data_IF_338792559605
#
_entry.id   IF_338792559605
#
_cell.length_a   1.000
_cell.length_b   1.000
_cell.length_c   1.000
_cell.angle_alpha   90.00
_cell.angle_beta   90.00
_cell.angle_gamma   90.00
#
_symmetry.space_group_name_H-M   'P 1'
#
loop_
_entity.id
_entity.type
_entity.pdbx_description
1 polymer ?
#
# COMPACT_ATOMS: atom_id res chain seq x y z
N UNK A 1 -1.15 -9.34 -28.05
CA UNK A 1 -0.11 -8.75 -26.82
C UNK A 1 -0.79 -8.49 -25.76
N UNK A 2 -1.37 -9.72 -24.91
CA UNK A 2 -1.72 -9.70 -23.48
C UNK A 2 -1.01 -8.93 -22.48
N UNK A 3 -1.15 -7.69 -22.41
CA UNK A 3 -0.63 -6.32 -21.56
C UNK A 3 -0.69 -7.37 -20.23
N UNK A 4 -0.19 -7.88 -19.41
CA UNK A 4 -0.17 -8.71 -17.85
C UNK A 4 -0.78 -6.98 -17.16
N UNK A 5 -2.17 -7.92 -17.34
CA UNK A 5 -2.94 -6.91 -16.00
C UNK A 5 -2.33 -6.16 -14.55
N UNK A 6 -1.74 -5.05 -14.48
CA UNK A 6 -1.02 -4.95 -12.83
C UNK A 6 -2.09 -4.03 -12.31
N UNK A 7 -1.90 -4.66 -10.78
CA UNK A 7 -3.22 -3.96 -10.19
C UNK A 7 -2.29 -3.12 -8.52
N UNK A 8 -3.00 -2.26 -8.13
CA UNK A 8 -2.49 -1.01 -7.26
C UNK A 8 -2.55 -1.54 -5.75
N UNK A 9 -2.34 -1.98 -5.17
CA UNK A 9 -3.04 -2.07 -3.59
C UNK A 9 -2.03 -0.65 -2.96
N UNK A 10 -3.44 0.28 -2.62
CA UNK A 10 -3.02 1.58 -2.02
C UNK A 10 -2.50 0.98 -0.34
N UNK A 11 -2.03 1.94 -0.15
CA UNK A 11 -1.61 2.07 1.09
C UNK A 11 -1.98 3.30 1.72
N UNK A 12 -2.61 2.10 3.05
CA UNK A 12 -3.26 3.79 4.25
C UNK A 12 -2.21 4.53 4.31
N UNK A 13 -2.91 5.60 5.14
CA UNK A 13 -2.59 6.52 6.09
C UNK A 13 -2.32 5.74 7.05
N UNK A 14 -0.89 5.68 8.32
CA UNK A 14 -0.67 5.41 9.11
C UNK A 14 0.10 4.21 8.90
N UNK A 15 0.24 3.58 8.23
CA UNK A 15 1.12 2.46 7.79
C UNK A 15 2.66 2.47 8.26
N UNK A 16 3.10 2.17 8.95
CA UNK A 16 4.54 2.19 9.32
C UNK A 16 5.22 1.92 8.53
N UNK A 17 6.34 2.87 8.42
CA UNK A 17 7.54 2.99 7.27
C UNK A 17 8.59 1.15 7.19
N UNK A 18 8.65 0.90 8.46
CA UNK A 18 9.18 -0.18 8.63
C UNK A 18 8.29 -1.14 7.57
N UNK A 19 6.99 -1.11 7.80
CA UNK A 19 6.22 -1.92 7.20
C UNK A 19 6.53 -1.78 5.23
N UNK A 20 6.46 -0.52 5.11
CA UNK A 20 5.89 -0.25 3.66
C UNK A 20 7.54 -0.83 3.10
N UNK A 21 8.92 -0.52 3.63
CA UNK A 21 9.75 -0.83 3.01
C UNK A 21 9.83 -2.38 2.94
N UNK A 22 9.99 -3.27 3.86
CA UNK A 22 9.33 -4.69 3.82
C UNK A 22 8.80 -5.10 3.14
N UNK A 23 8.07 -5.02 2.54
CA UNK A 23 6.93 -5.19 1.45
C UNK A 23 7.56 -5.46 0.19
N UNK A 24 7.91 -4.74 -0.39
CA UNK A 24 9.16 -4.66 -1.59
C UNK A 24 10.50 -5.55 -1.96
N UNK A 25 10.79 -5.96 -0.59
CA UNK A 25 11.54 -6.93 -0.62
C UNK A 25 11.40 -8.00 -0.36
N UNK A 26 10.26 -8.15 -0.05
CA UNK A 26 9.72 -9.70 0.11
C UNK A 26 8.85 -10.29 -0.97
N UNK A 27 7.57 -9.34 -1.96
CA UNK A 27 7.02 -9.71 -2.58
C UNK A 27 8.01 -8.77 -4.18
N UNK A 28 7.49 -9.48 -4.98
CA UNK A 28 7.56 -9.14 -6.81
C UNK A 28 6.81 -7.36 -6.96
N UNK A 29 6.52 -6.57 -6.17
CA UNK A 29 5.74 -5.27 -6.12
C UNK A 29 6.41 -3.88 -6.21
N UNK A 30 6.29 -2.66 -6.82
CA UNK A 30 6.49 -1.92 -7.05
C UNK A 30 5.98 -0.80 -6.33
N UNK A 31 6.69 0.20 -5.46
CA UNK A 31 5.72 1.56 -4.60
C UNK A 31 5.75 2.65 -5.76
N UNK A 32 4.71 2.79 -5.99
CA UNK A 32 4.32 3.89 -6.85
C UNK A 32 3.54 4.78 -5.87
N UNK A 33 4.15 6.05 -6.73
CA UNK A 33 3.09 7.16 -5.89
C UNK A 33 1.66 7.28 -6.86
N UNK A 34 0.81 7.61 -6.02
CA UNK A 34 -0.79 7.86 -6.67
C UNK A 34 -1.33 9.27 -6.13
N UNK A 35 -0.89 10.50 -6.79
CA UNK A 35 -1.52 11.77 -6.45
C UNK A 35 -3.69 11.30 -6.75
N UNK A 36 -3.81 11.30 -5.44
CA UNK A 36 -5.39 11.38 -4.82
C UNK A 36 -5.77 12.50 -4.04
N UNK A 37 -6.89 13.81 -4.66
CA UNK A 37 -6.94 14.42 -3.90
C UNK A 37 -8.17 13.03 -3.01
N UNK A 38 -7.75 13.57 -1.36
CA UNK A 38 -8.02 12.75 -0.33
C UNK A 38 -9.30 14.19 0.56
N UNK A 39 -10.27 13.80 1.06
CA UNK A 39 -10.78 14.92 2.24
C UNK A 39 -10.88 13.99 3.58
N UNK A 40 -10.23 14.24 4.04
CA UNK A 40 -9.92 13.14 5.50
C UNK A 40 -10.24 14.16 6.53
N UNK A 41 -11.26 14.17 7.73
CA UNK A 41 -11.82 14.23 8.97
C UNK A 41 -11.78 15.58 8.98
N UNK A 42 -10.96 16.99 8.72
CA UNK A 42 -10.80 17.95 8.91
C UNK A 42 -10.15 19.16 8.31
N UNK A 43 -9.39 18.21 7.42
CA UNK A 43 -8.45 18.68 6.33
C UNK A 43 -8.58 19.76 5.17
N UNK A 44 -8.99 20.21 4.90
CA UNK A 44 -9.62 21.81 3.66
C UNK A 44 -8.20 20.85 2.39
N UNK A 45 -9.11 20.27 1.37
CA UNK A 45 -8.43 20.01 -0.08
C UNK A 45 -6.96 19.83 0.09
N UNK A 46 -6.38 19.53 0.53
CA UNK A 46 -4.33 19.27 -0.02
C UNK A 46 -4.75 17.27 -0.01
N UNK A 47 -4.07 17.66 -1.35
CA UNK A 47 -3.99 16.86 -2.73
C UNK A 47 -2.62 15.93 -1.87
N UNK A 48 -2.93 14.91 -1.30
CA UNK A 48 -1.84 14.07 -0.78
C UNK A 48 -1.46 12.42 -2.08
N UNK A 49 -0.24 12.65 -1.94
CA UNK A 49 0.68 11.95 -2.78
C UNK A 49 0.18 10.53 -1.79
N UNK A 50 -0.42 9.76 -2.24
CA UNK A 50 -0.42 8.11 -1.51
C UNK A 50 0.90 7.56 -2.02
N UNK A 51 1.00 6.64 -1.13
CA UNK A 51 1.87 5.03 -2.18
C UNK A 51 0.98 3.73 -2.57
N UNK A 52 1.44 3.26 -3.77
CA UNK A 52 1.04 1.86 -3.54
C UNK A 52 1.82 0.80 -4.08
N UNK A 53 1.15 -0.22 -3.62
CA UNK A 53 2.43 -1.54 -4.44
C UNK A 53 1.63 -1.82 -5.25
N UNK A 54 2.13 -1.45 -6.66
CA UNK A 54 2.02 -2.21 -8.20
C UNK A 54 2.41 -3.33 -8.57
N UNK A 55 1.36 -4.48 -8.96
CA UNK A 55 1.93 -6.21 -9.15
C UNK A 55 0.72 -6.34 -9.88
N UNK A 56 1.23 -8.16 -9.89
CA UNK A 56 0.23 -9.28 -10.74
C UNK A 56 -1.18 -9.47 -9.44
N UNK A 57 -2.34 -9.52 -10.03
CA UNK A 57 -3.23 -9.75 -9.03
C UNK A 57 -3.00 -10.34 -7.97
N UNK A 58 -2.57 -11.76 -8.33
CA UNK A 58 -1.88 -12.83 -7.13
C UNK A 58 -0.97 -12.31 -5.98
N UNK A 59 -0.53 -11.42 -6.28
CA UNK A 59 1.27 -10.82 -5.60
C UNK A 59 0.67 -10.16 -4.81
N UNK A 60 -0.80 -9.02 -5.25
CA UNK A 60 -1.13 -7.72 -4.49
C UNK A 60 -1.74 -8.32 -3.25
N UNK A 61 -2.92 -9.55 -4.06
CA UNK A 61 -3.74 -10.19 -2.49
C UNK A 61 -3.10 -10.66 -1.83
N UNK A 62 -1.81 -11.19 -2.07
CA UNK A 62 -0.78 -12.09 -0.63
C UNK A 62 0.01 -10.73 -0.01
N UNK A 63 0.11 -9.74 -0.82
CA UNK A 63 0.92 -8.46 0.02
C UNK A 63 -0.33 -7.79 0.87
N UNK A 64 -1.67 -7.95 0.59
CA UNK A 64 -2.88 -7.43 1.21
C UNK A 64 -2.89 -8.17 2.33
N UNK A 65 -3.43 -9.10 2.60
CA UNK A 65 -3.08 -10.45 3.40
C UNK A 65 -2.02 -10.24 4.97
N UNK A 66 -0.60 -9.75 4.01
CA UNK A 66 0.64 -9.95 4.98
C UNK A 66 1.10 -8.34 5.20
N UNK A 67 0.09 -7.64 4.53
CA UNK A 67 0.16 -5.70 5.30
C UNK A 67 -0.82 -5.94 6.79
N UNK A 68 -2.61 -6.82 6.34
CA UNK A 68 -2.81 -6.36 7.50
C UNK A 68 -2.54 -7.67 8.70
N UNK A 69 -1.22 -8.52 8.54
CA UNK A 69 -1.07 -9.20 9.24
C UNK A 69 -0.14 -8.74 10.62
N UNK A 70 0.99 -7.70 9.22
CA UNK A 70 2.02 -6.69 10.26
C UNK A 70 1.30 -5.94 10.85
N UNK A 71 0.49 -5.15 10.68
CA UNK A 71 -0.39 -4.28 11.07
C UNK A 71 -0.87 -4.69 12.14
N UNK A 72 -1.56 -5.76 12.48
CA UNK A 72 -2.42 -6.62 13.49
C UNK A 72 -1.10 -6.41 14.39
N UNK A 73 0.18 -7.16 13.93
CA UNK A 73 0.86 -7.22 15.00
C UNK A 73 1.70 -5.88 15.80
N UNK A 74 1.68 -5.35 14.80
CA UNK A 74 2.19 -3.62 14.86
C UNK A 74 1.15 -2.98 16.48
N UNK A 75 -0.09 -3.15 15.91
CA UNK A 75 -1.38 -2.64 17.27
C UNK A 75 -1.16 -3.61 18.16
N UNK A 76 -0.29 -4.69 18.36
CA UNK A 76 -0.24 -5.41 19.52
C UNK A 76 0.58 -5.53 19.94
N UNK A 77 1.92 -5.49 19.63
CA UNK A 77 3.48 -4.25 20.21
C UNK A 77 2.87 -2.87 21.46
N UNK A 78 1.52 -2.27 21.48
CA UNK A 78 1.61 -1.16 21.97
C UNK A 78 0.60 -1.35 23.13
#
# INVERSE_FOLDING_TARGET
MTDEELFDLLVPPGVPRSIIFKIPEKFDVEVVKRPRKMYFANMDGDARELLAFRGRREVVEEVQQYLFTELAEFIKEE
#
